data_IF_136128605812
#
_entry.id   IF_136128605812
#
_cell.length_a   1.000
_cell.length_b   1.000
_cell.length_c   1.000
_cell.angle_alpha   90.00
_cell.angle_beta   90.00
_cell.angle_gamma   90.00
#
_symmetry.space_group_name_H-M   'P 1'
#
loop_
_entity.id
_entity.type
_entity.pdbx_description
1 polymer ?
#
# COMPACT_ATOMS: atom_id res chain seq x y z
N UNK A 1 -2.19 -5.40 7.76
CA UNK A 1 -2.47 -6.99 7.50
C UNK A 1 -3.01 -7.53 7.20
N UNK A 2 -3.49 -8.72 7.08
CA UNK A 2 -4.20 -9.48 5.84
C UNK A 2 -6.24 -8.52 5.35
N UNK A 3 -6.27 -8.26 6.66
CA UNK A 3 -7.91 -7.78 6.22
C UNK A 3 -8.26 -6.27 6.70
N UNK A 4 -7.66 -5.85 7.85
CA UNK A 4 -7.18 -4.39 8.12
C UNK A 4 -5.94 -3.64 8.33
N UNK A 5 -5.73 -2.73 8.18
CA UNK A 5 -4.86 -2.14 8.33
C UNK A 5 -5.02 -0.89 9.20
N UNK A 6 -4.13 -0.59 10.08
CA UNK A 6 -4.25 0.26 11.73
C UNK A 6 -3.08 1.24 11.71
N UNK A 7 -3.41 2.82 11.60
CA UNK A 7 -2.37 3.44 12.00
C UNK A 7 -2.52 4.12 13.57
N UNK A 8 -1.37 3.61 14.27
CA UNK A 8 -1.86 4.06 15.73
C UNK A 8 -0.74 4.59 16.36
N UNK A 9 -0.87 5.83 16.79
CA UNK A 9 0.55 6.66 17.59
C UNK A 9 0.73 5.97 18.99
N UNK A 10 1.98 5.78 18.78
CA UNK A 10 2.20 5.42 20.45
C UNK A 10 3.06 6.53 21.01
N UNK A 11 3.32 6.83 22.12
CA UNK A 11 3.99 7.63 22.96
C UNK A 11 4.67 7.25 24.46
N UNK A 12 5.94 7.34 24.62
CA UNK A 12 6.49 6.85 25.76
C UNK A 12 5.85 5.04 26.49
N UNK A 13 5.50 4.51 25.28
CA UNK A 13 5.22 3.20 25.68
C UNK A 13 3.81 2.85 25.54
N UNK A 14 2.88 4.33 25.62
CA UNK A 14 0.97 4.00 25.90
C UNK A 14 0.55 4.21 24.07
N UNK A 15 -0.08 3.48 24.02
CA UNK A 15 -1.01 3.64 22.88
C UNK A 15 -1.85 4.59 22.81
N UNK A 16 -1.83 6.04 22.21
CA UNK A 16 -2.69 6.62 22.23
C UNK A 16 -4.35 6.46 21.26
N UNK A 17 -5.32 5.86 21.54
CA UNK A 17 -6.67 5.14 21.34
C UNK A 17 -7.42 6.25 20.50
N UNK A 18 -7.35 7.56 21.25
CA UNK A 18 -8.10 8.60 20.63
C UNK A 18 -7.86 9.25 18.82
N UNK A 19 -6.05 8.63 18.76
CA UNK A 19 -5.43 8.76 17.64
C UNK A 19 -5.48 7.36 16.76
N UNK A 20 -6.12 6.67 16.96
CA UNK A 20 -6.41 5.24 16.28
C UNK A 20 -7.09 5.65 15.00
N UNK A 21 -6.14 5.56 13.85
CA UNK A 21 -7.52 5.16 12.39
C UNK A 21 -6.63 3.76 12.30
N UNK A 22 -8.54 3.32 11.78
CA UNK A 22 -7.93 2.21 10.92
C UNK A 22 -8.56 2.63 9.20
N UNK A 23 -7.77 1.53 8.26
CA UNK A 23 -7.55 1.35 7.05
C UNK A 23 -8.71 0.10 6.67
N UNK A 24 -9.40 0.37 6.75
CA UNK A 24 -10.69 -0.82 5.48
C UNK A 24 -9.86 -1.51 4.13
N UNK A 25 -9.00 -1.00 4.02
CA UNK A 25 -8.06 -1.44 2.54
C UNK A 25 -6.74 -2.45 3.36
N UNK A 26 -7.15 -3.56 2.69
CA UNK A 26 -5.73 -4.57 3.22
C UNK A 26 -5.46 -5.64 2.34
N UNK A 27 -4.42 -6.52 2.59
CA UNK A 27 -4.31 -7.87 1.74
C UNK A 27 -5.03 -8.05 0.68
N UNK A 28 -6.06 -9.27 1.89
CA UNK A 28 -7.38 -9.37 0.60
C UNK A 28 -7.89 -8.45 -0.19
N UNK A 29 -8.16 -7.25 0.22
CA UNK A 29 -9.13 -6.28 -1.03
C UNK A 29 -7.67 -6.41 -2.09
N UNK A 30 -6.67 -6.22 -2.06
CA UNK A 30 -5.68 -6.24 -2.53
C UNK A 30 -5.52 -7.50 -3.79
N UNK A 31 -5.27 -8.74 -3.21
CA UNK A 31 -5.55 -9.78 -3.83
C UNK A 31 -6.75 -9.82 -4.66
N UNK A 32 -8.08 -9.62 -4.33
CA UNK A 32 -9.32 -9.43 -4.60
C UNK A 32 -9.50 -7.96 -5.97
N UNK A 33 -8.78 -7.67 -5.78
CA UNK A 33 -8.32 -6.37 -7.10
C UNK A 33 -7.29 -7.14 -7.99
N UNK A 34 -6.61 -7.38 -7.46
CA UNK A 34 -5.37 -8.02 -8.73
C UNK A 34 -6.20 -9.42 -9.36
N UNK A 35 -7.12 -10.15 -8.58
CA UNK A 35 -8.15 -10.70 -9.60
C UNK A 35 -9.08 -10.04 -10.54
N UNK A 36 -9.92 -8.96 -10.32
CA UNK A 36 -10.67 -8.25 -11.28
C UNK A 36 -9.72 -7.55 -12.24
N UNK A 37 -8.44 -7.16 -11.96
CA UNK A 37 -7.37 -6.73 -13.12
C UNK A 37 -6.99 -7.71 -14.08
N UNK A 38 -6.52 -9.08 -13.51
CA UNK A 38 -6.23 -10.14 -14.45
C UNK A 38 -7.72 -10.48 -14.99
N UNK A 39 -9.04 -10.67 -14.83
CA UNK A 39 -10.17 -10.98 -15.40
C UNK A 39 -10.31 -9.97 -16.47
N UNK A 40 -9.68 -8.59 -16.56
CA UNK A 40 -10.28 -7.93 -17.48
C UNK A 40 -9.10 -8.15 -18.95
N UNK A 41 -7.59 -9.02 -18.60
CA UNK A 41 -6.76 -8.91 -19.10
C UNK A 41 -7.20 -10.77 -19.84
N UNK A 42 -8.18 -11.42 -19.37
CA UNK A 42 -8.95 -12.15 -20.28
C UNK A 42 -8.23 -13.96 -19.31
N UNK A 43 -7.87 -13.41 -18.18
CA UNK A 43 -7.44 -14.93 -17.70
C UNK A 43 -8.70 -15.06 -16.54
N UNK A 44 -9.44 -15.82 -17.03
CA UNK A 44 -10.36 -16.64 -15.98
C UNK A 44 -9.95 -17.66 -15.45
N UNK A 45 -9.73 -17.60 -13.51
CA UNK A 45 -9.30 -18.31 -12.77
C UNK A 45 -10.83 -19.35 -12.66
N UNK A 46 -10.65 -20.64 -13.00
CA UNK A 46 -11.67 -21.42 -12.87
C UNK A 46 -11.94 -21.89 -11.43
N UNK A 47 -10.78 -21.85 -10.36
CA UNK A 47 -11.27 -22.32 -8.70
C UNK A 47 -11.06 -21.17 -7.75
N UNK A 48 -11.71 -21.00 -6.96
CA UNK A 48 -11.41 -19.77 -6.29
C UNK A 48 -10.32 -20.26 -5.23
N UNK A 49 -10.40 -21.59 -5.06
CA UNK A 49 -9.12 -21.69 -3.51
C UNK A 49 -8.06 -21.52 -4.03
N UNK A 50 -7.73 -22.50 -5.14
CA UNK A 50 -6.35 -22.05 -6.00
C UNK A 50 -5.69 -20.61 -6.46
N UNK A 51 -6.73 -20.09 -7.60
CA UNK A 51 -6.54 -18.50 -7.64
C UNK A 51 -6.00 -17.71 -6.52
N UNK A 52 -7.03 -17.98 -4.78
CA UNK A 52 -6.42 -16.90 -4.25
C UNK A 52 -4.60 -17.22 -3.71
N UNK A 53 -4.25 -18.65 -3.54
CA UNK A 53 -2.80 -18.93 -3.13
C UNK A 53 -1.79 -18.35 -4.38
N UNK A 54 -2.55 -18.24 -5.29
CA UNK A 54 -1.80 -18.14 -6.75
C UNK A 54 -1.74 -16.42 -7.12
N UNK A 55 -2.46 -15.79 -6.68
CA UNK A 55 -2.42 -14.37 -6.62
C UNK A 55 -1.73 -13.84 -5.60
N UNK A 56 -2.19 -14.69 -4.11
CA UNK A 56 -0.49 -13.94 -3.40
C UNK A 56 0.66 -14.42 -3.60
N UNK A 57 0.57 -15.26 -4.21
CA UNK A 57 2.37 -15.64 -4.55
C UNK A 57 2.73 -14.62 -6.02
N UNK A 58 1.86 -14.23 -6.90
CA UNK A 58 2.01 -13.77 -7.99
C UNK A 58 2.11 -11.89 -7.38
N UNK A 59 1.44 -11.34 -6.09
CA UNK A 59 1.31 -10.53 -5.71
C UNK A 59 2.42 -9.89 -4.30
N UNK A 60 3.19 -10.94 -4.06
CA UNK A 60 4.37 -10.98 -2.95
C UNK A 60 5.53 -11.18 -4.34
N UNK A 61 5.89 -11.55 -5.32
CA UNK A 61 6.62 -11.69 -5.97
C UNK A 61 7.46 -10.82 -6.90
N UNK A 62 6.06 -10.60 -7.70
CA UNK A 62 5.98 -9.86 -8.60
C UNK A 62 5.24 -7.62 -8.61
N UNK A 63 4.86 -7.95 -7.79
CA UNK A 63 4.23 -6.33 -7.37
C UNK A 63 5.37 -5.16 -6.63
N UNK A 64 5.13 -4.00 -6.81
CA UNK A 64 6.29 -3.20 -6.18
C UNK A 64 5.59 -1.84 -6.33
N UNK A 65 5.82 -1.05 -5.35
CA UNK A 65 5.30 0.28 -5.66
C UNK A 65 5.97 1.29 -6.42
N UNK A 66 5.43 1.76 -6.90
CA UNK A 66 5.97 3.35 -7.95
C UNK A 66 6.25 4.22 -7.03
N UNK A 67 7.03 5.16 -7.26
CA UNK A 67 7.68 6.58 -6.81
C UNK A 67 6.31 7.51 -7.39
N UNK A 68 6.38 7.19 -8.47
CA UNK A 68 5.15 8.26 -9.54
C UNK A 68 4.62 7.10 -10.59
N UNK A 69 3.39 6.92 -10.22
CA UNK A 69 2.36 6.56 -10.94
C UNK A 69 2.08 6.84 -12.31
N UNK A 70 1.79 8.17 -12.45
CA UNK A 70 1.74 8.46 -13.84
C UNK A 70 2.84 8.61 -14.76
N UNK A 71 4.26 8.67 -14.19
CA UNK A 71 5.14 8.23 -14.67
C UNK A 71 5.40 6.87 -15.18
N UNK A 72 5.45 6.15 -14.55
CA UNK A 72 5.56 4.55 -14.81
C UNK A 72 4.44 4.04 -15.92
N UNK A 73 3.30 4.40 -15.50
CA UNK A 73 2.03 4.05 -16.53
C UNK A 73 2.61 4.83 -18.01
N UNK A 74 3.36 6.13 -18.32
CA UNK A 74 3.68 6.44 -19.04
C UNK A 74 4.38 6.11 -20.04
N UNK A 75 5.82 5.78 -19.23
CA UNK A 75 6.84 5.14 -20.00
C UNK A 75 7.38 3.65 -20.16
N UNK A 76 5.78 3.05 -19.49
CA UNK A 76 5.34 1.75 -19.82
C UNK A 76 6.52 0.90 -18.83
N UNK A 77 6.02 -0.23 -18.00
CA UNK A 77 6.66 -0.84 -17.25
C UNK A 77 7.64 -1.76 -18.24
N UNK A 78 9.36 -1.64 -17.75
CA UNK A 78 10.21 -1.79 -18.40
C UNK A 78 10.05 -3.31 -18.32
N UNK A 79 9.22 -4.10 -18.08
CA UNK A 79 9.60 -5.46 -17.71
C UNK A 79 7.91 -6.08 -17.87
N UNK A 80 7.54 -6.82 -18.77
CA UNK A 80 6.39 -7.27 -18.74
C UNK A 80 6.88 -8.91 -17.71
N UNK A 81 6.15 -9.57 -16.72
CA UNK A 81 6.40 -10.13 -15.91
C UNK A 81 5.46 -11.77 -16.69
N UNK A 82 6.32 -12.98 -16.82
CA UNK A 82 5.65 -13.97 -17.35
C UNK A 82 5.62 -14.79 -15.73
N UNK A 83 4.64 -15.20 -15.24
CA UNK A 83 4.26 -15.95 -14.14
C UNK A 83 3.63 -17.71 -15.07
N UNK A 84 4.50 -18.29 -14.91
CA UNK A 84 4.09 -19.64 -14.91
C UNK A 84 3.54 -20.40 -13.58
N UNK A 85 2.18 -20.65 -14.16
CA UNK A 85 1.09 -21.47 -13.62
C UNK A 85 1.50 -22.84 -13.09
N UNK A 86 1.39 -23.24 -12.08
CA UNK A 86 1.65 -24.74 -12.01
C UNK A 86 0.79 -26.05 -12.94
N UNK A 87 -0.22 -25.55 -13.90
CA UNK A 87 -1.22 -25.85 -14.65
C UNK A 87 -0.39 -25.68 -15.97
N UNK A 88 0.83 -24.93 -16.29
CA UNK A 88 1.73 -24.87 -17.34
C UNK A 88 1.26 -23.48 -18.09
N UNK A 89 0.04 -23.00 -17.68
CA UNK A 89 -0.42 -21.89 -18.63
C UNK A 89 0.31 -20.33 -18.15
N UNK A 90 0.62 -19.51 -19.19
CA UNK A 90 1.77 -17.87 -18.78
C UNK A 90 0.63 -17.00 -18.75
N UNK A 91 0.72 -16.25 -17.62
CA UNK A 91 0.29 -15.46 -17.27
C UNK A 91 0.85 -14.04 -17.68
N UNK A 92 0.77 -13.09 -18.07
CA UNK A 92 1.36 -12.27 -18.80
C UNK A 92 0.75 -11.17 -17.90
N UNK A 93 1.83 -10.08 -17.21
CA UNK A 93 1.62 -8.88 -15.89
C UNK A 93 2.56 -7.68 -16.75
N UNK A 94 1.80 -7.27 -16.81
CA UNK A 94 2.18 -5.76 -17.14
C UNK A 94 2.10 -4.39 -16.43
N UNK A 95 0.88 -3.48 -16.18
CA UNK A 95 0.72 -2.38 -15.24
C UNK A 95 0.11 -2.89 -14.05
N UNK A 96 -0.59 -4.24 -13.98
CA UNK A 96 -1.16 -4.68 -13.08
C UNK A 96 -0.33 -4.91 -11.78
N UNK A 97 0.90 -5.07 -11.44
CA UNK A 97 2.32 -5.47 -10.79
C UNK A 97 2.41 -4.06 -9.82
N UNK A 98 1.91 -2.74 -10.57
CA UNK A 98 2.16 -1.52 -9.82
C UNK A 98 1.10 -1.14 -9.72
N UNK A 99 -0.21 -1.24 -9.89
CA UNK A 99 -1.80 -0.84 -9.78
C UNK A 99 -2.06 -1.72 -8.76
N UNK A 100 -2.00 -2.76 -8.85
CA UNK A 100 -2.46 -3.47 -7.44
C UNK A 100 -1.65 -2.38 -6.28
N UNK A 101 -0.34 -2.44 -5.87
CA UNK A 101 -0.35 -1.74 -4.28
C UNK A 101 -0.27 0.27 -4.59
N UNK A 102 -0.90 0.50 -5.41
CA UNK A 102 -1.41 1.71 -5.76
C UNK A 102 -3.01 1.60 -5.34
N UNK A 103 -3.67 0.61 -5.22
CA UNK A 103 -4.90 0.84 -4.02
C UNK A 103 -5.14 0.80 -3.03
N UNK A 104 -3.44 0.81 -2.33
CA UNK A 104 -3.32 1.57 -0.96
C UNK A 104 -3.02 2.72 -1.22
N UNK A 105 -3.18 3.59 -1.55
CA UNK A 105 -2.95 4.66 -1.78
C UNK A 105 -3.81 5.47 -2.49
N UNK A 106 -3.90 4.71 -3.38
CA UNK A 106 -5.49 5.73 -3.95
C UNK A 106 -6.73 4.27 -4.25
N UNK A 107 -7.42 4.15 -2.76
CA UNK A 107 -8.56 3.07 -2.94
C UNK A 107 -9.80 3.68 -4.21
N UNK A 108 -9.63 4.69 -4.45
CA UNK A 108 -10.77 4.86 -5.59
C UNK A 108 -10.57 4.15 -6.96
N UNK A 109 -9.57 3.51 -6.90
CA UNK A 109 -9.36 2.29 -7.77
C UNK A 109 -9.75 0.77 -7.99
N UNK A 110 -10.09 0.93 -6.38
CA UNK A 110 -11.40 -0.49 -6.15
C UNK A 110 -12.40 0.11 -6.41
N UNK A 111 -13.23 -0.60 -7.40
CA UNK A 111 -15.19 -0.50 -7.68
C UNK A 111 -15.40 -0.75 -6.35
N UNK A 112 -15.05 -1.24 -5.63
CA UNK A 112 -15.47 -2.16 -4.31
C UNK A 112 -15.73 -1.33 -3.21
N UNK A 113 -14.60 -0.74 -3.43
CA UNK A 113 -14.47 0.04 -1.45
C UNK A 113 -14.99 1.19 -1.15
N UNK A 114 -15.25 1.24 -0.10
CA UNK A 114 -16.27 2.03 0.58
C UNK A 114 -15.17 3.22 1.33
N UNK A 115 -14.04 3.19 1.33
CA UNK A 115 -13.21 3.79 1.91
C UNK A 115 -12.42 5.05 0.86
N UNK A 116 -12.45 6.16 1.14
CA UNK A 116 -12.07 7.41 0.43
C UNK A 116 -10.79 7.64 0.68
N UNK A 117 -10.08 7.23 1.73
CA UNK A 117 -8.86 6.95 2.33
C UNK A 117 -7.82 6.11 2.18
N UNK A 118 -6.92 7.14 1.77
CA UNK A 118 -5.75 5.85 1.74
C UNK A 118 -4.70 5.73 2.49
N UNK A 119 -3.37 5.01 2.60
CA UNK A 119 -2.88 4.99 3.51
C UNK A 119 -2.13 6.32 4.52
N UNK A 120 -1.61 7.43 3.54
CA UNK A 120 -1.36 8.14 3.24
C UNK A 120 -2.08 9.10 4.43
N UNK A 121 -3.33 9.49 3.97
CA UNK A 121 -4.29 10.09 4.60
C UNK A 121 -4.73 9.60 5.99
N UNK A 122 -4.43 8.24 5.98
CA UNK A 122 -4.86 7.70 7.53
C UNK A 122 -3.73 7.82 8.42
N UNK A 123 -2.47 7.83 8.03
CA UNK A 123 -1.62 8.32 8.83
C UNK A 123 -1.27 9.87 9.20
N UNK A 124 -1.52 10.42 8.07
CA UNK A 124 -1.98 11.88 8.31
C UNK A 124 -2.86 12.39 9.21
N UNK A 125 -4.05 11.82 9.29
CA UNK A 125 -5.08 12.10 10.41
C UNK A 125 -4.82 11.22 11.44
N UNK A 126 -3.97 10.17 11.83
CA UNK A 126 -3.83 9.85 12.95
C UNK A 126 -2.65 10.91 13.47
N UNK A 127 -1.85 11.27 13.09
CA UNK A 127 -0.75 12.27 13.48
C UNK A 127 -1.77 13.72 13.92
N UNK A 128 -2.45 13.96 13.32
CA UNK A 128 -3.63 15.39 13.64
C UNK A 128 -4.24 15.26 14.14
N UNK A 129 -4.98 14.11 15.02
CA UNK A 129 -5.20 13.70 16.27
C UNK A 129 -4.62 13.80 17.72
N UNK A 130 -3.27 13.71 17.18
CA UNK A 130 -1.62 14.05 18.48
C UNK A 130 -2.09 15.41 18.65
N UNK A 131 -1.20 15.48 19.57
CA UNK A 131 -1.11 17.19 20.28
C UNK A 131 0.52 17.44 19.62
N UNK A 132 0.10 18.74 18.62
CA UNK A 132 0.98 19.37 17.99
C UNK A 132 2.88 19.60 18.70
N UNK A 133 3.22 19.16 19.52
CA UNK A 133 4.35 18.63 20.36
C UNK A 133 4.92 17.44 20.43
N UNK A 134 3.72 16.46 20.15
CA UNK A 134 3.59 14.89 19.53
C UNK A 134 4.30 14.59 18.32
N UNK A 135 3.54 15.45 17.29
CA UNK A 135 3.32 15.22 16.08
C UNK A 135 5.05 15.06 15.53
N UNK A 136 5.87 15.86 15.82
CA UNK A 136 7.18 15.86 15.28
C UNK A 136 8.14 15.20 15.93
N UNK A 137 7.28 14.60 17.13
CA UNK A 137 8.29 13.62 17.04
C UNK A 137 7.47 12.20 16.72
N UNK A 138 6.84 11.59 16.50
CA UNK A 138 5.77 11.03 15.96
C UNK A 138 6.35 10.49 14.42
N UNK A 139 6.43 11.82 13.82
CA UNK A 139 6.77 11.61 12.35
C UNK A 139 8.36 11.06 12.36
N UNK A 140 9.01 11.54 12.90
CA UNK A 140 10.75 10.95 13.46
C UNK A 140 11.08 9.31 13.31
N UNK A 141 9.34 9.14 14.53
CA UNK A 141 9.99 7.59 14.28
C UNK A 141 8.45 6.79 13.80
N UNK A 142 8.06 6.77 12.78
CA UNK A 142 7.35 5.89 12.07
C UNK A 142 8.07 4.78 11.71
N UNK A 143 7.03 3.39 12.04
CA UNK A 143 7.62 2.25 12.27
C UNK A 143 6.23 1.75 10.82
N UNK A 144 6.41 0.79 10.09
CA UNK A 144 6.12 -0.06 9.06
C UNK A 144 5.78 -1.59 10.00
N UNK A 145 4.91 -2.06 9.49
CA UNK A 145 4.38 -3.44 10.32
C UNK A 145 3.35 -4.17 9.67
N UNK A 146 3.88 -5.32 9.03
CA UNK A 146 3.07 -6.48 8.16
C UNK A 146 3.06 -6.51 7.30
N UNK A 147 2.66 -7.54 6.26
CA UNK A 147 2.79 -8.03 5.12
C UNK A 147 2.84 -7.03 3.76
N UNK A 148 2.02 -6.18 4.02
CA UNK A 148 1.38 -5.42 2.77
C UNK A 148 2.68 -4.53 2.65
N UNK A 149 3.64 -3.82 3.53
CA UNK A 149 4.12 -3.21 4.09
C UNK A 149 5.99 -3.29 3.01
N UNK A 150 5.77 -4.97 2.99
CA UNK A 150 6.49 -5.30 2.34
C UNK A 150 7.15 -5.44 0.91
N UNK A 151 5.83 -4.11 0.22
CA UNK A 151 6.50 -4.18 -1.16
C UNK A 151 7.32 -3.55 -1.81
N UNK A 152 8.47 -3.71 -2.70
CA UNK A 152 9.54 -2.79 -2.91
C UNK A 152 9.04 -1.55 -3.09
N UNK A 153 9.57 -0.23 -2.70
CA UNK A 153 9.12 1.21 -2.87
C UNK A 153 8.28 1.67 -1.92
N UNK A 154 7.86 0.69 -1.16
CA UNK A 154 6.40 1.01 -0.86
C UNK A 154 6.97 2.04 0.90
N UNK A 155 8.16 2.25 1.40
CA UNK A 155 8.56 3.17 2.56
C UNK A 155 8.66 4.81 1.66
N UNK A 156 9.65 4.56 0.21
CA UNK A 156 10.17 5.68 -0.03
C UNK A 156 8.89 6.31 -0.59
N UNK A 157 7.94 5.84 -1.30
CA UNK A 157 6.69 6.55 -2.03
C UNK A 157 5.67 6.83 -0.42
N UNK A 158 5.68 6.61 0.51
CA UNK A 158 4.93 6.62 1.86
C UNK A 158 5.66 7.76 2.33
N UNK A 159 6.75 7.59 2.35
CA UNK A 159 7.91 9.24 3.05
C UNK A 159 7.56 10.29 2.10
N UNK A 160 8.09 10.42 0.64
CA UNK A 160 7.78 11.00 -0.31
C UNK A 160 6.26 11.97 -0.04
N UNK A 161 5.08 10.99 -0.07
CA UNK A 161 3.56 11.65 -0.02
C UNK A 161 3.36 11.99 1.27
N UNK A 162 3.79 11.53 2.62
CA UNK A 162 3.90 12.20 3.65
C UNK A 162 4.17 12.95 4.05
N UNK A 163 5.51 13.36 3.53
CA UNK A 163 6.23 14.95 3.19
C UNK A 163 5.68 15.68 2.93
N UNK A 164 5.25 15.54 1.45
CA UNK A 164 4.37 16.35 0.58
C UNK A 164 3.40 16.98 1.30
N UNK A 165 2.23 16.15 1.90
CA UNK A 165 1.01 16.05 2.79
C UNK A 165 1.27 16.94 3.85
N UNK A 166 2.41 17.00 4.45
CA UNK A 166 2.69 17.55 5.84
C UNK A 166 3.47 19.00 5.57
N UNK A 167 4.07 19.17 4.81
CA UNK A 167 4.82 20.27 3.95
C UNK A 167 3.86 21.42 3.51
N UNK A 168 3.13 20.90 2.74
CA UNK A 168 1.32 21.90 2.54
C UNK A 168 1.29 22.67 3.92
N UNK A 169 1.71 22.08 5.13
CA UNK A 169 1.35 22.97 6.51
C UNK A 169 2.02 23.46 7.40
N UNK A 170 3.71 22.91 7.00
CA UNK A 170 4.77 23.54 7.91
C UNK A 170 6.02 23.22 7.36
N UNK A 171 6.60 24.77 7.14
CA UNK A 171 7.58 25.39 6.53
C UNK A 171 8.72 24.82 7.54
N UNK A 172 9.53 23.94 7.37
CA UNK A 172 10.42 23.21 8.06
C UNK A 172 10.41 22.53 8.79
N UNK A 173 10.86 21.41 8.96
CA UNK A 173 11.71 20.07 10.07
C UNK A 173 12.29 18.84 9.15
N UNK A 174 13.31 18.45 9.88
CA UNK A 174 14.54 17.49 9.29
C UNK A 174 13.75 16.01 8.47
N UNK A 175 14.59 15.68 7.72
CA UNK A 175 13.81 14.62 6.80
C UNK A 175 13.79 13.20 7.60
N UNK A 176 12.40 12.76 7.01
CA UNK A 176 11.80 11.61 7.54
C UNK A 176 11.91 10.41 6.90
N UNK A 177 12.64 9.46 7.85
CA UNK A 177 13.26 8.22 7.33
C UNK A 177 12.52 7.00 8.30
N UNK A 178 11.54 6.57 7.81
CA UNK A 178 10.88 5.30 8.24
C UNK A 178 11.87 3.95 8.30
N UNK A 179 11.80 3.14 9.62
CA UNK A 179 12.89 1.68 10.03
C UNK A 179 11.43 0.86 9.53
N UNK A 180 12.22 -0.07 8.85
CA UNK A 180 11.44 -1.52 8.92
C UNK A 180 11.60 -2.20 9.58
N UNK A 181 10.96 -3.13 10.81
CA UNK A 181 10.89 -3.96 11.25
C UNK A 181 10.31 -5.19 10.66
N UNK A 182 11.49 -6.23 10.60
CA UNK A 182 11.10 -7.53 9.50
C UNK A 182 10.43 -8.55 10.99
#
# INVERSE_FOLDING_TARGET
GDTIGTAQPVYEGYCLPHALVTLDVAGRDLTNYLRDLLEESGCSLRSESDAQSMLRTIKETLCFVALDFNKELTEGTKGEALFEMPNGGVITLNDQRFRCPEALFQPGLIRKSKCTIGVVECLSRSVRKCDLDLQSEIKGKTVLCGGCTLFPGFSDRLSKEFETMMDEQQAGTSPFKPEMIA
#
